data_IF_073006289725
#
_entry.id   IF_073006289725
#
_cell.length_a   1.000
_cell.length_b   1.000
_cell.length_c   1.000
_cell.angle_alpha   90.00
_cell.angle_beta   90.00
_cell.angle_gamma   90.00
#
_symmetry.space_group_name_H-M   'P 1'
#
loop_
_entity.id
_entity.type
_entity.pdbx_description
1 polymer ?
#
# COMPACT_ATOMS: atom_id res chain seq x y z
N UNK A 1 12.42 -14.32 2.89
CA UNK A 1 11.26 -13.03 2.74
C UNK A 1 10.88 -12.76 1.99
N UNK A 2 11.89 -12.77 0.81
CA UNK A 2 11.63 -12.36 -0.69
C UNK A 2 10.73 -14.21 -1.57
N UNK A 3 11.36 -15.16 -0.99
CA UNK A 3 10.50 -16.44 -1.96
C UNK A 3 8.84 -16.39 -1.48
N UNK A 4 8.68 -16.19 -0.02
CA UNK A 4 7.47 -15.99 0.40
C UNK A 4 6.59 -14.33 0.02
N UNK A 5 7.43 -13.35 -0.62
CA UNK A 5 6.71 -12.21 -0.96
C UNK A 5 6.19 -12.55 -2.33
N UNK A 6 6.87 -13.32 -3.17
CA UNK A 6 6.23 -13.80 -4.53
C UNK A 6 5.30 -14.77 -4.49
N UNK A 7 5.25 -15.67 -3.62
CA UNK A 7 4.26 -16.45 -3.45
C UNK A 7 2.91 -15.71 -3.11
N UNK A 8 3.19 -14.64 -2.07
CA UNK A 8 1.41 -14.63 -1.82
C UNK A 8 0.44 -13.96 -2.43
N UNK A 9 0.49 -13.42 -4.06
CA UNK A 9 -0.65 -13.06 -4.56
C UNK A 9 -0.95 -14.55 -5.69
N UNK A 10 -0.34 -15.07 -5.85
CA UNK A 10 -0.53 -16.83 -6.48
C UNK A 10 -1.35 -17.72 -5.21
N UNK A 11 -0.93 -17.72 -4.30
CA UNK A 11 -1.54 -18.05 -2.77
C UNK A 11 -2.82 -17.76 -2.48
N UNK A 12 -2.86 -16.31 -2.48
CA UNK A 12 -4.18 -15.65 -2.62
C UNK A 12 -4.93 -15.79 -3.21
N UNK A 13 -4.93 -15.96 -4.85
CA UNK A 13 -5.48 -16.13 -5.81
C UNK A 13 -6.18 -17.75 -5.53
N UNK A 14 -5.03 -18.51 -5.21
CA UNK A 14 -5.98 -19.79 -5.72
C UNK A 14 -6.27 -20.40 -4.41
N UNK A 15 -5.99 -19.76 -2.90
CA UNK A 15 -6.12 -20.41 -1.92
C UNK A 15 -6.89 -19.66 -0.63
N UNK A 16 -7.25 -18.25 -1.39
CA UNK A 16 -7.35 -17.15 -0.64
C UNK A 16 -6.89 -16.91 1.00
N UNK A 17 -7.40 -16.59 1.79
CA UNK A 17 -7.04 -16.38 3.24
C UNK A 17 -6.55 -17.70 4.11
N UNK A 18 -6.82 -18.74 3.64
CA UNK A 18 -6.37 -20.25 3.94
C UNK A 18 -4.95 -20.23 3.68
N UNK A 19 -4.60 -20.00 2.77
CA UNK A 19 -3.32 -20.25 1.31
C UNK A 19 -2.50 -19.70 2.37
N UNK A 20 -3.07 -18.34 2.41
CA UNK A 20 -2.14 -17.13 2.73
C UNK A 20 -1.49 -17.68 4.48
N UNK A 21 -2.64 -18.03 5.24
CA UNK A 21 -2.48 -18.35 6.55
C UNK A 21 -1.74 -19.43 6.70
N UNK A 22 -1.56 -20.82 6.05
CA UNK A 22 -0.43 -21.41 5.72
C UNK A 22 0.81 -21.11 5.52
N UNK A 23 0.78 -20.42 3.84
CA UNK A 23 2.08 -19.71 3.68
C UNK A 23 2.77 -18.89 4.91
N UNK A 24 2.00 -17.95 5.91
CA UNK A 24 2.77 -17.35 6.64
C UNK A 24 3.24 -18.32 7.76
N UNK A 25 2.42 -19.13 8.02
CA UNK A 25 3.07 -19.98 9.33
C UNK A 25 4.33 -20.93 8.84
N UNK A 26 4.09 -21.04 7.64
CA UNK A 26 5.44 -22.06 7.26
C UNK A 26 6.60 -20.98 7.00
N UNK A 27 6.75 -19.76 6.68
CA UNK A 27 7.78 -18.97 6.69
C UNK A 27 7.93 -18.72 8.06
N UNK A 28 7.12 -18.53 8.78
CA UNK A 28 7.91 -17.93 10.06
C UNK A 28 8.26 -19.55 11.10
N UNK A 29 7.84 -20.65 10.79
CA UNK A 29 8.53 -22.30 11.00
C UNK A 29 9.72 -21.86 9.98
N UNK A 30 9.48 -21.89 9.16
CA UNK A 30 11.06 -21.69 8.41
C UNK A 30 12.52 -20.99 8.58
N UNK A 31 11.70 -19.80 9.13
CA UNK A 31 12.77 -18.91 9.65
C UNK A 31 13.30 -19.06 11.12
N UNK A 32 12.62 -20.14 11.90
CA UNK A 32 12.75 -20.42 13.26
C UNK A 32 13.62 -21.44 13.04
N UNK A 33 13.43 -21.76 12.36
CA UNK A 33 14.85 -23.31 11.85
C UNK A 33 15.84 -22.75 11.82
N UNK A 34 15.48 -22.08 10.65
CA UNK A 34 16.87 -21.36 10.37
C UNK A 34 17.69 -21.01 10.98
N UNK A 35 16.87 -19.69 12.05
CA UNK A 35 17.70 -19.23 13.16
C UNK A 35 18.20 -19.97 14.12
N UNK A 36 17.55 -20.92 14.47
CA UNK A 36 18.19 -22.41 15.97
C UNK A 36 19.20 -22.51 15.02
N UNK A 37 19.34 -22.79 14.03
CA UNK A 37 20.51 -24.35 13.09
C UNK A 37 21.82 -22.96 12.51
N UNK A 38 21.73 -21.55 12.29
CA UNK A 38 22.68 -21.19 11.55
C UNK A 38 23.17 -20.00 12.62
N UNK A 39 24.10 -20.06 13.44
CA UNK A 39 24.62 -19.39 14.20
C UNK A 39 25.17 -18.44 13.64
N UNK A 40 25.07 -18.23 12.72
CA UNK A 40 25.35 -16.17 12.63
C UNK A 40 23.77 -15.40 12.09
N UNK A 41 22.71 -16.19 12.42
CA UNK A 41 21.71 -15.27 12.32
C UNK A 41 21.53 -14.41 13.21
N UNK A 42 20.83 -13.46 13.41
CA UNK A 42 20.47 -12.59 14.30
C UNK A 42 18.68 -12.30 14.25
N UNK A 43 18.39 -11.69 15.50
CA UNK A 43 16.97 -11.74 15.59
C UNK A 43 16.26 -10.75 14.55
N UNK A 44 17.37 -10.14 14.16
CA UNK A 44 16.86 -8.49 12.94
C UNK A 44 16.49 -9.10 11.71
N UNK A 45 17.24 -10.26 11.13
CA UNK A 45 17.66 -10.68 9.96
C UNK A 45 15.78 -11.68 9.97
N UNK A 46 15.78 -12.33 10.83
CA UNK A 46 14.54 -13.07 10.83
C UNK A 46 13.11 -12.03 11.10
N UNK A 47 13.26 -10.64 11.75
CA UNK A 47 12.22 -9.49 11.26
C UNK A 47 12.22 -8.39 10.24
N UNK A 48 13.46 -8.90 9.84
CA UNK A 48 13.42 -8.02 8.10
C UNK A 48 12.85 -9.16 7.38
N UNK A 49 12.90 -10.50 7.15
CA UNK A 49 12.65 -11.58 6.18
C UNK A 49 10.85 -11.32 6.34
N UNK A 50 10.52 -11.42 7.66
CA UNK A 50 9.12 -11.48 7.73
C UNK A 50 8.37 -10.30 7.45
N UNK A 51 8.95 -9.08 7.39
CA UNK A 51 8.56 -7.41 7.09
C UNK A 51 8.73 -7.66 5.72
N UNK A 52 9.89 -8.10 5.19
CA UNK A 52 9.90 -7.79 3.76
C UNK A 52 8.67 -8.80 3.07
N UNK A 53 8.57 -9.65 3.38
CA UNK A 53 7.46 -10.76 2.94
C UNK A 53 6.09 -10.09 3.55
N UNK A 54 5.51 -9.98 4.11
CA UNK A 54 4.21 -9.37 4.52
C UNK A 54 4.40 -7.98 3.98
N UNK A 55 5.00 -7.14 3.48
CA UNK A 55 5.38 -5.49 3.68
C UNK A 55 4.95 -5.44 1.84
N UNK A 56 6.19 -6.12 1.23
CA UNK A 56 6.30 -6.36 -0.27
C UNK A 56 4.90 -7.50 -0.76
N UNK A 57 4.72 -8.87 -0.53
CA UNK A 57 3.68 -9.60 -0.57
C UNK A 57 2.67 -9.38 -0.31
N UNK A 58 2.36 -9.36 0.70
CA UNK A 58 0.88 -9.40 1.76
C UNK A 58 0.28 -8.05 1.28
N UNK A 59 0.66 -7.12 1.36
CA UNK A 59 -0.54 -5.99 1.50
C UNK A 59 -0.55 -5.79 0.48
N UNK A 60 0.07 -5.90 -0.93
CA UNK A 60 -0.57 -5.46 -2.61
C UNK A 60 -1.02 -6.79 -2.57
N UNK A 61 -1.55 -7.44 -2.31
CA UNK A 61 -2.60 -8.60 -2.85
C UNK A 61 -4.20 -8.17 -1.62
N UNK A 62 -4.21 -6.85 -1.41
CA UNK A 62 -5.68 -5.96 -1.33
C UNK A 62 -6.03 -5.41 -2.85
N UNK A 63 -5.09 -5.04 -3.80
CA UNK A 63 -5.92 -4.98 -5.00
C UNK A 63 -6.43 -6.36 -5.75
N UNK A 64 -5.53 -7.35 -5.21
CA UNK A 64 -6.25 -9.01 -5.89
C UNK A 64 -7.42 -9.18 -5.29
N UNK A 65 -7.53 -8.81 -4.22
CA UNK A 65 -8.97 -8.95 -3.04
C UNK A 65 -10.12 -7.91 -4.02
N UNK A 66 -9.51 -6.56 -4.01
CA UNK A 66 -10.86 -6.11 -4.77
C UNK A 66 -10.96 -6.10 -5.92
N UNK A 67 -10.07 -6.59 -7.03
CA UNK A 67 -10.39 -7.30 -8.24
C UNK A 67 -11.08 -8.39 -8.56
N UNK A 68 -11.07 -9.31 -7.47
CA UNK A 68 -11.96 -10.51 -7.26
C UNK A 68 -13.36 -10.44 -7.40
N UNK A 69 -13.14 -9.44 -6.35
CA UNK A 69 -14.64 -9.48 -5.75
C UNK A 69 -15.50 -8.93 -5.96
N UNK A 70 -15.33 -8.41 -7.28
CA UNK A 70 -16.03 -7.51 -8.24
C UNK A 70 -16.11 -8.08 -9.85
N UNK A 71 -16.77 -8.78 -10.20
CA UNK A 71 -16.54 -10.06 -11.57
C UNK A 71 -16.53 -8.79 -12.71
N UNK A 72 -15.72 -8.89 -13.74
CA UNK A 72 -15.93 -8.53 -14.76
C UNK A 72 -15.21 -7.30 -14.82
N UNK A 73 -15.50 -6.66 -15.65
CA UNK A 73 -14.79 -5.13 -15.85
C UNK A 73 -14.88 -4.20 -15.04
N UNK A 74 -15.63 -4.29 -14.37
CA UNK A 74 -15.88 -3.05 -12.91
C UNK A 74 -15.08 -3.33 -11.96
N UNK A 75 -14.14 -4.27 -11.27
CA UNK A 75 -13.71 -4.77 -10.82
C UNK A 75 -12.03 -4.45 -10.76
N UNK A 76 -11.82 -4.20 -12.06
CA UNK A 76 -10.69 -3.44 -12.70
C UNK A 76 -10.46 -2.04 -13.14
N UNK A 77 -11.34 -1.75 -13.12
CA UNK A 77 -12.29 0.21 -12.65
C UNK A 77 -11.93 0.63 -11.57
N UNK A 78 -12.73 -0.48 -10.33
CA UNK A 78 -12.45 0.03 -9.05
C UNK A 78 -11.14 0.00 -8.81
N UNK A 79 -10.18 -1.10 -8.69
CA UNK A 79 -8.49 -0.83 -8.63
C UNK A 79 -7.97 0.13 -9.51
N UNK A 80 -8.12 0.39 -10.77
CA UNK A 80 -7.84 1.90 -11.05
C UNK A 80 -7.98 2.77 -10.47
N UNK A 81 -9.74 3.32 -10.03
CA UNK A 81 -9.87 4.10 -9.39
C UNK A 81 -8.97 4.70 -8.03
N UNK A 82 -9.09 3.34 -7.21
CA UNK A 82 -8.31 3.51 -6.35
C UNK A 82 -6.64 3.79 -6.43
N UNK A 83 -5.79 3.42 -7.61
CA UNK A 83 -4.57 3.59 -7.58
C UNK A 83 -4.41 4.95 -8.44
N UNK A 84 -5.50 5.51 -9.21
CA UNK A 84 -5.93 7.11 -9.45
C UNK A 84 -6.09 7.84 -8.58
N UNK A 85 -6.43 7.18 -7.21
CA UNK A 85 -7.20 8.38 -5.73
C UNK A 85 -5.22 8.50 -5.10
N UNK A 86 -4.35 7.33 -4.92
CA UNK A 86 -2.75 7.62 -4.60
C UNK A 86 -2.12 8.36 -5.72
N UNK A 87 -2.45 8.38 -7.06
CA UNK A 87 -1.82 9.13 -8.20
C UNK A 87 -2.17 10.80 -7.91
N UNK A 88 -3.51 10.95 -7.83
CA UNK A 88 -3.53 12.29 -7.85
C UNK A 88 -3.45 12.85 -6.59
N UNK A 89 -3.93 11.85 -5.15
CA UNK A 89 -2.69 12.37 -4.05
C UNK A 89 -1.34 13.20 -4.09
N UNK A 90 -0.58 12.68 -5.03
CA UNK A 90 0.81 12.53 -4.42
C UNK A 90 1.48 13.78 -5.72
N UNK A 91 0.64 13.58 -7.02
CA UNK A 91 0.49 15.24 -8.02
C UNK A 91 -0.01 16.28 -7.01
N UNK A 92 -1.23 16.35 -6.48
CA UNK A 92 -1.81 17.40 -6.07
C UNK A 92 -0.69 17.76 -4.56
N UNK A 93 -0.85 16.93 -4.10
CA UNK A 93 0.69 17.55 -2.71
C UNK A 93 1.93 18.25 -3.14
N UNK A 94 2.25 17.72 -4.35
CA UNK A 94 3.30 17.85 -4.79
C UNK A 94 3.28 19.14 -5.43
N UNK A 95 2.28 19.51 -6.64
CA UNK A 95 1.64 20.94 -7.06
C UNK A 95 1.55 22.15 -6.27
N UNK A 96 0.72 21.89 -5.48
CA UNK A 96 -0.17 22.75 -3.90
C UNK A 96 1.53 22.69 -3.43
N UNK A 97 2.23 21.77 -2.80
CA UNK A 97 3.17 21.85 -1.89
C UNK A 97 4.67 22.67 -2.40
N UNK A 98 4.81 22.64 -3.59
CA UNK A 98 5.80 23.53 -4.00
C UNK A 98 5.35 25.03 -4.58
N UNK A 99 4.15 25.14 -4.30
CA UNK A 99 3.85 26.55 -5.17
C UNK A 99 3.69 27.06 -3.92
N UNK A 100 2.65 26.72 -2.74
CA UNK A 100 2.09 27.10 -1.39
C UNK A 100 2.87 26.65 -0.29
N UNK A 101 3.87 25.46 -0.22
CA UNK A 101 4.22 25.14 0.91
C UNK A 101 4.92 25.87 1.54
N UNK A 102 4.72 26.53 2.81
CA UNK A 102 5.38 27.17 3.88
C UNK A 102 5.66 26.18 5.22
N UNK A 103 4.79 25.37 5.59
CA UNK A 103 5.12 24.71 6.47
C UNK A 103 5.68 22.98 6.37
N UNK A 104 6.91 22.95 6.84
CA UNK A 104 7.31 21.37 6.35
C UNK A 104 6.30 20.26 7.03
N UNK A 105 5.94 19.06 6.80
CA UNK A 105 5.21 18.15 7.44
C UNK A 105 6.39 17.29 8.05
N UNK A 106 7.64 16.68 7.40
CA UNK A 106 8.27 15.83 7.79
C UNK A 106 9.87 15.95 7.94
N UNK A 107 10.33 17.19 8.02
CA UNK A 107 11.57 17.76 7.75
C UNK A 107 12.88 17.08 7.92
N UNK A 108 12.44 15.93 8.95
CA UNK A 108 13.90 14.75 8.89
C UNK A 108 13.74 13.37 8.28
N UNK A 109 12.56 13.06 7.70
CA UNK A 109 12.30 12.12 6.42
C UNK A 109 12.20 12.11 5.27
N UNK A 110 11.66 13.60 4.79
CA UNK A 110 11.04 13.80 3.87
C UNK A 110 10.79 15.83 3.69
N UNK A 111 12.40 16.35 3.67
CA UNK A 111 12.10 17.69 3.72
C UNK A 111 11.39 18.15 2.88
N UNK A 112 10.97 18.19 1.86
CA UNK A 112 10.30 18.11 0.62
C UNK A 112 8.58 18.65 0.80
N UNK A 113 8.17 17.47 1.49
CA UNK A 113 6.77 17.28 2.28
C UNK A 113 6.39 18.47 2.78
N UNK A 114 5.14 19.21 2.39
CA UNK A 114 4.56 20.47 3.55
C UNK A 114 3.07 20.24 3.87
N UNK A 115 2.84 20.96 4.86
CA UNK A 115 1.22 20.37 5.62
C UNK A 115 0.30 21.01 4.22
N UNK A 116 0.38 21.86 3.64
CA UNK A 116 -0.48 22.29 2.62
C UNK A 116 -0.49 21.69 1.52
N UNK A 117 0.57 20.69 0.80
CA UNK A 117 0.82 19.95 -0.19
C UNK A 117 -0.32 18.64 0.62
N UNK A 118 -0.25 18.40 1.45
CA UNK A 118 -0.78 17.02 2.59
C UNK A 118 -2.15 17.69 2.23
N UNK A 119 -2.70 18.73 2.65
CA UNK A 119 -4.54 19.40 2.73
C UNK A 119 -5.12 18.86 1.69
N UNK A 120 -3.85 19.56 -0.12
CA UNK A 120 -4.16 19.32 -1.10
C UNK A 120 -4.24 17.81 -1.29
N UNK A 121 -3.54 16.99 -1.40
CA UNK A 121 -3.51 15.80 -1.62
C UNK A 121 -4.70 14.66 -0.79
N UNK A 122 -5.20 15.05 0.50
CA UNK A 122 -6.75 14.76 0.81
C UNK A 122 -7.55 14.94 -0.05
N UNK A 123 -7.29 16.26 -0.17
CA UNK A 123 -9.16 16.67 -0.52
C UNK A 123 -8.80 16.09 -2.24
N UNK A 124 -7.97 15.55 -2.59
CA UNK A 124 -7.97 15.10 -4.31
C UNK A 124 -8.32 13.44 -3.81
N UNK A 125 -7.78 12.75 -2.97
CA UNK A 125 -8.27 11.61 -2.40
C UNK A 125 -9.62 11.41 -2.09
N UNK A 126 -10.24 12.24 -1.53
CA UNK A 126 -11.50 12.41 -1.06
C UNK A 126 -12.07 12.48 -2.22
N UNK A 127 -12.11 13.35 -3.46
CA UNK A 127 -12.50 13.78 -4.77
C UNK A 127 -12.80 12.42 -5.72
N UNK A 128 -11.43 11.44 -5.33
CA UNK A 128 -11.78 10.39 -6.14
C UNK A 128 -12.47 9.11 -5.62
N UNK A 129 -12.54 8.80 -4.32
CA UNK A 129 -13.24 7.81 -3.40
C UNK A 129 -15.03 8.83 -3.65
N UNK A 130 -15.28 9.67 -3.70
CA UNK A 130 -16.32 10.31 -4.34
C UNK A 130 -16.60 9.78 -5.56
N UNK A 131 -16.17 9.65 -6.18
CA UNK A 131 -16.18 9.49 -8.10
C UNK A 131 -16.12 7.67 -7.72
N UNK A 132 -15.80 7.08 -7.10
CA UNK A 132 -15.90 5.74 -6.48
C UNK A 132 -17.06 4.97 -6.33
N UNK A 133 -17.34 5.80 -5.48
CA UNK A 133 -18.99 5.92 -4.76
C UNK A 133 -20.47 5.91 -5.70
N UNK A 134 -19.89 6.49 -7.19
CA UNK A 134 -20.51 6.35 -8.38
C UNK A 134 -20.46 5.24 -9.42
N UNK A 135 -19.48 4.23 -8.98
CA UNK A 135 -19.14 2.82 -9.72
C UNK A 135 -20.63 2.10 -9.42
N UNK A 136 -20.72 1.70 -10.21
CA UNK A 136 -22.28 1.33 -10.06
C UNK A 136 -22.58 -0.27 -9.23
N UNK A 137 -21.13 -1.42 -9.05
CA UNK A 137 -20.88 -2.50 -8.21
C UNK A 137 -20.77 -1.96 -6.75
N UNK A 138 -20.12 -0.57 -6.34
CA UNK A 138 -19.87 -0.04 -5.13
C UNK A 138 -21.20 0.59 -4.40
N UNK A 139 -21.89 -0.03 -3.29
CA UNK A 139 -22.70 0.51 -2.23
C UNK A 139 -22.43 1.07 -1.41
N UNK A 140 -21.82 2.28 -1.59
CA UNK A 140 -21.31 3.08 -0.63
C UNK A 140 -21.94 4.95 -0.92
N UNK A 141 -22.40 5.25 0.44
CA UNK A 141 -22.91 6.92 0.57
C UNK A 141 -21.54 7.82 0.28
N UNK A 142 -21.92 9.41 -0.02
CA UNK A 142 -20.77 9.82 -0.05
C UNK A 142 -19.89 10.76 1.12
N UNK A 143 -20.58 10.38 2.10
CA UNK A 143 -19.86 10.25 3.27
C UNK A 143 -18.87 9.41 3.66
N UNK A 144 -19.43 8.19 3.66
CA UNK A 144 -18.71 6.93 3.90
C UNK A 144 -17.52 7.07 2.84
N UNK A 145 -17.92 7.55 1.29
CA UNK A 145 -16.65 7.44 0.93
C UNK A 145 -15.72 8.94 1.02
N UNK A 146 -16.14 10.09 1.58
CA UNK A 146 -15.26 10.91 1.97
C UNK A 146 -14.87 10.56 3.06
N UNK A 147 -14.84 9.67 4.14
CA UNK A 147 -14.10 8.76 5.54
C UNK A 147 -12.59 7.72 4.73
N UNK A 148 -13.58 6.80 3.50
CA UNK A 148 -12.35 6.23 3.07
C UNK A 148 -11.05 7.10 2.03
N UNK A 149 -11.87 8.09 1.65
CA UNK A 149 -10.90 8.82 1.19
C UNK A 149 -9.51 9.56 1.90
N UNK A 150 -9.90 10.09 3.28
CA UNK A 150 -9.16 10.16 4.34
C UNK A 150 -8.24 9.35 4.63
N UNK A 151 -8.98 8.22 4.94
CA UNK A 151 -8.08 6.87 5.54
C UNK A 151 -7.02 6.64 4.50
N UNK A 152 -7.47 6.22 3.20
CA UNK A 152 -6.64 5.95 1.95
C UNK A 152 -5.71 6.89 1.74
N UNK A 153 -5.76 8.54 1.93
CA UNK A 153 -4.82 9.23 1.40
C UNK A 153 -3.73 9.55 2.54
N UNK A 154 -4.37 9.32 3.93
CA UNK A 154 -2.97 9.02 5.04
C UNK A 154 -2.34 7.75 5.32
N UNK A 155 -3.54 6.70 4.68
CA UNK A 155 -1.96 5.38 4.50
C UNK A 155 -1.32 5.65 3.61
N UNK A 156 -1.78 6.34 2.67
CA UNK A 156 -0.82 6.52 1.61
C UNK A 156 0.86 6.79 1.55
N UNK A 157 -0.01 8.31 2.32
CA UNK A 157 1.41 9.25 2.47
C UNK A 157 1.98 8.82 3.83
N UNK A 158 1.57 7.86 4.85
CA UNK A 158 2.10 7.11 5.82
C UNK A 158 3.39 5.72 4.77
N UNK A 159 2.57 5.43 4.13
CA UNK A 159 3.13 3.90 3.34
C UNK A 159 4.95 4.55 2.75
N UNK A 160 4.57 6.38 1.78
CA UNK A 160 5.99 6.68 1.00
C UNK A 160 6.46 7.56 2.63
N UNK A 161 6.37 7.71 3.80
CA UNK A 161 7.07 8.38 4.78
C UNK A 161 7.69 7.17 5.34
N UNK A 162 7.54 6.05 5.70
CA UNK A 162 7.38 4.52 6.48
C UNK A 162 9.06 4.20 4.95
N UNK A 163 8.53 4.45 4.00
CA UNK A 163 9.35 4.03 2.59
C UNK A 163 10.78 4.52 2.68
N UNK A 164 10.29 5.93 2.60
CA UNK A 164 11.52 7.29 2.88
C UNK A 164 12.53 6.98 3.71
N UNK A 165 11.65 6.43 5.18
CA UNK A 165 12.31 6.23 6.53
C UNK A 165 13.25 5.17 6.17
N UNK A 166 12.72 3.95 5.81
CA UNK A 166 13.70 2.74 5.19
C UNK A 166 14.90 2.82 4.57
N UNK A 167 14.47 4.26 3.58
CA UNK A 167 16.36 4.11 2.97
C UNK A 167 16.71 5.29 3.36
N UNK A 168 16.94 5.98 4.09
CA UNK A 168 17.27 6.74 5.44
C UNK A 168 17.98 6.12 6.46
N UNK A 169 17.51 4.82 6.86
CA UNK A 169 18.42 3.85 7.70
C UNK A 169 19.48 3.10 7.28
N UNK A 170 19.02 2.84 5.97
CA UNK A 170 19.79 1.72 5.01
C UNK A 170 21.00 2.65 4.46
N UNK A 171 21.07 3.98 4.76
CA UNK A 171 21.87 4.82 4.12
C UNK A 171 21.82 5.20 2.82
N UNK A 172 20.64 4.82 1.99
CA UNK A 172 20.69 5.35 0.67
C UNK A 172 19.57 5.96 0.48
N UNK A 173 19.32 6.38 -0.87
CA UNK A 173 18.37 7.63 -1.70
C UNK A 173 17.18 7.27 -1.87
N UNK A 174 17.66 5.74 -3.15
CA UNK A 174 16.68 5.72 -4.03
C UNK A 174 16.52 4.02 -3.92
N UNK A 175 15.83 3.06 -4.34
CA UNK A 175 15.65 1.97 -3.36
C UNK A 175 15.91 0.81 -4.44
N UNK A 176 16.11 1.61 -5.58
CA UNK A 176 17.25 0.49 -7.09
C UNK A 176 17.57 1.19 -8.11
N UNK A 177 18.22 0.77 -9.23
CA UNK A 177 18.37 1.60 -10.25
C UNK A 177 17.73 0.69 -11.59
N UNK A 178 16.54 0.35 -11.31
CA UNK A 178 15.88 -0.17 -11.87
C UNK A 178 15.23 -0.07 -13.59
N UNK A 179 14.82 1.63 -13.04
CA UNK A 179 14.54 2.93 -13.73
C UNK A 179 15.38 3.93 -13.79
N UNK A 180 15.81 4.08 -15.12
CA UNK A 180 16.72 5.03 -15.14
C UNK A 180 16.87 6.48 -15.03
N UNK A 181 16.77 6.88 -14.15
CA UNK A 181 16.68 8.40 -13.88
C UNK A 181 15.01 8.63 -12.93
N UNK A 182 14.74 7.15 -12.71
CA UNK A 182 13.09 7.25 -11.52
C UNK A 182 13.38 6.34 -10.17
N UNK A 183 14.95 5.57 -10.07
CA UNK A 183 14.96 4.71 -9.07
C UNK A 183 14.43 3.57 -9.32
N UNK A 184 14.10 2.89 -8.02
CA UNK A 184 13.92 1.83 -8.15
C UNK A 184 12.12 1.45 -8.24
N UNK A 185 11.58 0.23 -8.46
CA UNK A 185 10.18 -0.17 -7.93
C UNK A 185 9.51 0.15 -7.21
N UNK A 186 10.27 -0.40 -6.24
CA UNK A 186 9.44 0.40 -4.60
C UNK A 186 9.56 1.28 -4.18
N UNK A 187 10.37 2.79 -4.86
CA UNK A 187 10.13 4.08 -5.09
C UNK A 187 8.34 4.59 -5.56
N UNK A 188 8.13 3.73 -6.48
CA UNK A 188 7.15 4.17 -7.27
C UNK A 188 5.66 3.26 -6.90
N UNK A 189 5.71 2.64 -6.42
CA UNK A 189 4.62 1.77 -5.27
C UNK A 189 4.59 1.48 -3.63
N UNK A 190 5.25 2.34 -3.25
CA UNK A 190 5.47 2.86 -1.57
C UNK A 190 3.25 3.04 -0.65
N UNK A 191 3.58 4.26 -1.71
CA UNK A 191 2.33 4.70 -1.34
C UNK A 191 0.81 3.63 -1.23
N UNK A 192 0.82 3.08 -2.52
CA UNK A 192 0.52 1.87 -3.14
C UNK A 192 0.25 0.48 -2.42
N UNK A 193 1.29 0.39 -1.52
CA UNK A 193 1.42 -0.83 -1.02
C UNK A 193 0.40 -0.94 0.23
N UNK A 194 0.49 0.36 0.79
CA UNK A 194 -0.24 0.73 1.85
C UNK A 194 -1.46 1.06 2.10
N UNK A 195 -2.07 1.30 0.56
CA UNK A 195 -3.38 1.82 0.14
C UNK A 195 -4.41 0.77 -0.06
N UNK A 196 -3.76 -0.47 -1.05
CA UNK A 196 -4.14 -1.32 -1.46
C UNK A 196 -4.55 -2.26 -0.49
N UNK A 197 -4.37 -2.25 0.69
CA UNK A 197 -4.56 -3.47 1.90
C UNK A 197 -6.17 -2.63 2.82
N UNK A 198 -5.41 -1.13 2.97
CA UNK A 198 -6.38 -0.33 3.56
C UNK A 198 -7.96 -0.30 2.67
N UNK A 199 -7.45 0.08 1.11
CA UNK A 199 -8.61 0.13 0.85
C UNK A 199 -9.94 -1.11 1.12
N UNK A 200 -8.96 -1.91 0.45
CA UNK A 200 -9.90 -3.31 0.68
C UNK A 200 -10.44 -3.48 2.13
N UNK A 201 -9.78 -3.57 3.22
CA UNK A 201 -10.15 -3.54 4.65
C UNK A 201 -11.49 -2.66 4.53
N UNK A 202 -11.56 -1.78 3.92
CA UNK A 202 -12.68 -0.44 4.10
C UNK A 202 -13.94 -1.00 3.32
N UNK A 203 -13.82 -1.26 1.93
CA UNK A 203 -14.92 -1.53 0.86
C UNK A 203 -15.46 -3.09 1.47
N UNK A 204 -14.33 -3.84 1.88
CA UNK A 204 -15.31 -4.81 2.44
C UNK A 204 -15.65 -4.80 3.83
N UNK A 205 -15.12 -4.49 4.95
CA UNK A 205 -15.78 -4.12 6.33
C UNK A 205 -16.93 -3.18 6.21
N UNK A 206 -17.09 -1.84 5.60
CA UNK A 206 -18.03 -1.08 4.80
C UNK A 206 -18.76 -2.11 4.62
N UNK A 207 -18.94 -3.18 4.23
CA UNK A 207 -20.17 -3.79 2.94
C UNK A 207 -19.78 -3.17 1.55
N UNK A 208 -19.45 -2.45 1.07
CA UNK A 208 -19.20 -1.61 -0.02
C UNK A 208 -19.21 -2.65 -1.04
N UNK A 209 -19.04 -3.82 -1.06
CA UNK A 209 -18.49 -4.42 -1.86
C UNK A 209 -18.81 -6.33 -1.55
N UNK A 210 -19.28 -7.25 -1.80
CA UNK A 210 -20.04 -8.35 -1.70
C UNK A 210 -18.07 -9.06 -1.39
N UNK A 211 -18.29 -9.92 -0.50
CA UNK A 211 -17.57 -10.86 0.01
C UNK A 211 -17.20 -11.67 -0.69
N UNK A 212 -16.11 -11.79 -1.43
CA UNK A 212 -15.48 -13.53 -2.44
C UNK A 212 -14.68 -14.22 -2.03
N UNK A 213 -14.68 -14.94 -0.65
CA UNK A 213 -13.62 -15.99 -0.15
C UNK A 213 -14.37 -16.82 0.15
#
# INVERSE_FOLDING_TARGET
GIVAAVLYPPVMWLYGFVGVGVLSTSLILALLIWYVFYSRSRVVDVGASIFVALYAGFLPCGFLLVREAVPGFWGGILVLGIMCGVWLNDVFAYLIGRRFGKHKLAPRVSPKKTWEGFIAGMVASVGVWCAIALIPPVDMGFVEASAFGVLCGLAGILGDLAESRFKRNSGVKDSGTIMPGHGGMMDRVDSMIAVSFVSAFLLFGGGCIPYVL
#
